data_IF_958315973916
#
_entry.id   IF_958315973916
#
_cell.length_a   1.000
_cell.length_b   1.000
_cell.length_c   1.000
_cell.angle_alpha   90.00
_cell.angle_beta   90.00
_cell.angle_gamma   90.00
#
_symmetry.space_group_name_H-M   'P 1'
#
loop_
_entity.id
_entity.type
_entity.pdbx_description
1 polymer ?
#
# COMPACT_ATOMS: atom_id res chain seq x y z
N UNK A 1 14.66 -37.03 -8.16
CA UNK A 1 15.13 -36.18 -6.26
C UNK A 1 15.62 -34.53 -7.12
N UNK A 2 16.69 -34.72 -8.42
CA UNK A 2 16.90 -33.45 -9.07
C UNK A 2 15.53 -32.46 -9.48
N UNK A 3 14.62 -33.10 -10.07
CA UNK A 3 13.13 -32.46 -10.23
C UNK A 3 12.83 -31.55 -8.91
N UNK A 4 12.43 -32.48 -7.95
CA UNK A 4 12.23 -32.05 -6.29
C UNK A 4 12.95 -30.92 -5.37
N UNK A 5 14.26 -30.95 -5.92
CA UNK A 5 14.71 -30.23 -5.75
C UNK A 5 14.64 -28.80 -6.81
N UNK A 6 14.68 -28.83 -7.59
CA UNK A 6 14.27 -27.63 -8.34
C UNK A 6 13.26 -26.60 -8.44
N UNK A 7 11.96 -27.70 -7.93
CA UNK A 7 10.35 -27.60 -8.46
C UNK A 7 10.67 -26.77 -6.42
N UNK A 8 10.99 -27.66 -5.71
CA UNK A 8 11.29 -26.81 -4.31
C UNK A 8 11.85 -25.10 -4.31
N UNK A 9 13.02 -25.46 -4.81
CA UNK A 9 13.95 -24.20 -4.82
C UNK A 9 13.26 -22.76 -5.63
N UNK A 10 11.91 -23.36 -6.80
CA UNK A 10 11.37 -22.37 -7.59
C UNK A 10 10.14 -22.30 -6.42
N UNK A 11 9.58 -23.07 -5.40
CA UNK A 11 8.35 -22.77 -4.80
C UNK A 11 8.40 -21.69 -3.48
N UNK A 12 9.88 -22.12 -3.06
CA UNK A 12 10.63 -21.11 -2.08
C UNK A 12 10.97 -19.54 -2.63
N UNK A 13 11.63 -19.48 -4.04
CA UNK A 13 11.74 -18.62 -4.40
C UNK A 13 10.62 -17.79 -4.57
N UNK A 14 9.26 -18.40 -4.99
CA UNK A 14 7.77 -17.61 -5.41
C UNK A 14 6.77 -17.74 -3.63
N UNK A 15 7.44 -18.28 -3.10
CA UNK A 15 6.96 -17.57 -1.60
C UNK A 15 6.89 -16.33 -0.81
N UNK A 16 8.19 -15.67 -1.76
CA UNK A 16 8.27 -13.72 -1.00
C UNK A 16 7.95 -13.50 -2.22
N UNK A 17 7.21 -12.03 -1.85
CA UNK A 17 6.63 -11.01 -2.89
C UNK A 17 8.46 -10.13 -3.42
N UNK A 18 8.22 -9.93 -5.14
CA UNK A 18 8.89 -9.64 -5.17
C UNK A 18 9.48 -8.08 -4.41
N UNK A 19 8.69 -7.27 -4.35
CA UNK A 19 8.64 -6.40 -3.35
C UNK A 19 9.84 -6.44 -2.32
N UNK A 20 9.22 -7.78 -1.50
CA UNK A 20 9.72 -7.70 -0.04
C UNK A 20 11.06 -8.43 -0.39
N UNK A 21 11.24 -9.36 -1.18
CA UNK A 21 13.20 -10.11 -2.07
C UNK A 21 13.92 -8.55 -1.88
N UNK A 22 13.13 -7.50 -2.65
CA UNK A 22 13.89 -6.27 -2.92
C UNK A 22 14.17 -5.23 -1.51
N UNK A 23 13.19 -5.86 -0.84
CA UNK A 23 13.41 -5.08 0.85
C UNK A 23 14.27 -5.50 1.54
N UNK A 24 14.01 -6.96 1.52
CA UNK A 24 14.73 -7.86 2.32
C UNK A 24 16.33 -7.99 2.59
N UNK A 25 16.93 -8.01 1.00
CA UNK A 25 18.26 -7.74 0.41
C UNK A 25 18.72 -6.54 0.84
N UNK A 26 17.81 -5.37 0.51
CA UNK A 26 18.44 -4.13 1.23
C UNK A 26 19.02 -4.27 2.62
N UNK A 27 18.25 -4.88 3.48
CA UNK A 27 18.16 -5.43 4.68
C UNK A 27 19.65 -6.23 5.31
N UNK A 28 19.93 -7.11 4.40
CA UNK A 28 20.70 -8.17 4.27
C UNK A 28 22.16 -7.01 4.23
N UNK A 29 22.35 -6.28 2.75
CA UNK A 29 23.35 -5.31 2.85
C UNK A 29 23.68 -4.08 4.13
N UNK A 30 22.35 -4.02 4.28
CA UNK A 30 22.98 -2.79 5.36
C UNK A 30 23.72 -3.42 6.59
N UNK A 31 23.14 -4.89 6.68
CA UNK A 31 23.59 -5.55 7.59
C UNK A 31 25.27 -6.03 7.68
N UNK A 32 25.32 -6.77 6.71
CA UNK A 32 27.18 -6.96 5.71
C UNK A 32 27.81 -5.59 5.64
N UNK A 33 27.26 -4.39 5.65
CA UNK A 33 27.96 -3.32 5.93
C UNK A 33 28.31 -2.97 6.52
N UNK A 34 27.63 -2.99 8.11
CA UNK A 34 27.38 -2.99 9.80
C UNK A 34 28.83 -4.05 10.20
N UNK A 35 28.94 -5.41 9.72
CA UNK A 35 29.70 -6.12 9.69
C UNK A 35 31.00 -5.61 9.66
N UNK A 36 31.16 -5.55 7.73
CA UNK A 36 32.40 -4.85 7.40
C UNK A 36 33.19 -3.75 8.22
N UNK A 37 32.26 -2.43 8.43
CA UNK A 37 32.74 -1.37 9.02
C UNK A 37 33.37 -2.03 10.73
N UNK A 38 32.47 -2.65 11.19
CA UNK A 38 32.90 -2.90 12.82
C UNK A 38 33.58 -4.41 12.70
N UNK A 39 34.03 -5.14 11.64
CA UNK A 39 34.92 -6.34 11.51
C UNK A 39 34.27 -7.19 12.59
N UNK A 40 32.89 -7.54 12.53
CA UNK A 40 32.32 -8.69 12.94
C UNK A 40 32.24 -9.51 12.09
N UNK A 41 32.18 -10.70 12.25
CA UNK A 41 31.65 -12.10 11.69
C UNK A 41 30.03 -12.22 11.01
N UNK A 42 29.83 -12.33 10.40
CA UNK A 42 28.52 -12.43 9.16
C UNK A 42 27.41 -13.03 10.04
N UNK A 43 27.64 -14.39 10.91
CA UNK A 43 27.00 -15.15 11.50
C UNK A 43 26.01 -14.05 12.46
N UNK A 44 24.67 -13.72 12.24
CA UNK A 44 23.96 -13.40 13.50
C UNK A 44 23.82 -13.92 14.30
N UNK A 45 24.73 -13.32 15.68
CA UNK A 45 24.11 -13.76 17.10
C UNK A 45 23.33 -13.13 17.48
N UNK A 46 22.90 -13.51 19.02
CA UNK A 46 22.18 -12.50 19.60
C UNK A 46 23.00 -11.11 20.06
N UNK A 47 24.03 -11.47 20.07
CA UNK A 47 25.39 -10.29 20.40
C UNK A 47 25.56 -9.30 19.18
N UNK A 48 25.26 -9.86 17.93
CA UNK A 48 25.81 -9.27 16.86
C UNK A 48 24.53 -8.30 16.29
N UNK A 49 23.69 -8.82 16.47
CA UNK A 49 21.80 -8.49 16.30
C UNK A 49 21.65 -7.32 17.40
N UNK A 50 21.92 -7.24 18.28
CA UNK A 50 21.98 -6.13 19.39
C UNK A 50 22.70 -5.03 19.33
N UNK A 51 24.25 -5.43 18.84
CA UNK A 51 25.06 -3.99 18.46
C UNK A 51 24.30 -3.50 17.42
N UNK A 52 23.88 -4.36 15.95
CA UNK A 52 23.36 -4.09 14.87
C UNK A 52 21.91 -3.16 15.08
N UNK A 53 21.32 -3.40 16.35
CA UNK A 53 19.91 -2.76 16.61
C UNK A 53 20.55 -1.34 17.38
N UNK A 54 21.27 -1.32 18.17
CA UNK A 54 21.54 -0.06 18.78
C UNK A 54 22.28 0.61 17.65
N UNK A 55 23.50 0.21 16.40
CA UNK A 55 23.66 1.00 15.70
C UNK A 55 22.80 1.77 14.52
N UNK A 56 22.04 0.66 13.93
CA UNK A 56 21.06 1.31 13.14
C UNK A 56 19.99 2.43 14.18
N UNK A 57 19.75 2.24 15.08
CA UNK A 57 18.28 3.24 15.60
C UNK A 57 19.23 4.88 15.85
N UNK A 58 20.44 4.82 15.85
CA UNK A 58 21.08 5.92 15.42
C UNK A 58 20.90 6.73 14.22
N UNK A 59 21.05 5.57 12.89
CA UNK A 59 20.61 6.20 11.89
C UNK A 59 18.75 6.38 11.63
N UNK A 60 18.13 5.37 11.70
CA UNK A 60 16.55 5.46 11.66
C UNK A 60 15.48 5.12 12.44
N UNK A 61 14.33 5.02 12.41
CA UNK A 61 13.58 4.77 13.57
C UNK A 61 13.98 3.20 13.95
N UNK A 62 13.48 2.89 15.48
CA UNK A 62 13.83 1.45 16.02
C UNK A 62 12.50 0.63 15.75
N UNK A 63 11.32 1.48 15.18
CA UNK A 63 10.57 0.33 14.66
C UNK A 63 10.79 -0.33 13.20
N UNK A 64 11.48 0.14 12.33
CA UNK A 64 12.09 0.03 11.07
C UNK A 64 13.05 -0.77 11.51
N UNK A 65 14.11 -0.33 12.30
CA UNK A 65 15.21 -1.24 12.70
C UNK A 65 14.81 -3.18 13.05
N UNK A 66 13.57 -3.53 13.69
CA UNK A 66 12.51 -4.11 13.72
C UNK A 66 12.30 -5.16 12.74
N UNK A 67 12.05 -4.52 11.15
CA UNK A 67 11.75 -4.92 10.03
C UNK A 67 13.18 -5.56 9.18
N UNK A 68 14.04 -4.84 9.69
CA UNK A 68 15.67 -5.07 8.74
C UNK A 68 16.26 -6.27 9.67
N UNK A 69 16.12 -6.65 11.15
CA UNK A 69 16.29 -7.76 11.59
C UNK A 69 15.62 -9.41 11.07
N UNK A 70 13.96 -8.96 10.34
CA UNK A 70 13.17 -10.07 10.00
C UNK A 70 13.59 -10.40 8.43
N UNK A 71 14.23 -9.00 7.33
CA UNK A 71 14.62 -9.57 6.96
C UNK A 71 15.80 -10.16 6.45
N UNK A 72 16.68 -9.83 7.23
CA UNK A 72 18.34 -10.57 7.79
C UNK A 72 18.09 -11.68 8.10
N UNK A 73 16.90 -12.00 9.39
CA UNK A 73 17.20 -13.42 9.50
C UNK A 73 16.55 -14.25 7.94
N UNK A 74 15.52 -13.79 7.53
CA UNK A 74 14.90 -14.01 6.54
C UNK A 74 15.94 -14.91 5.35
N UNK A 75 16.58 -13.93 4.97
CA UNK A 75 17.85 -14.08 3.83
C UNK A 75 18.94 -15.01 4.17
N UNK A 76 19.19 -15.12 5.69
CA UNK A 76 20.71 -15.82 6.10
C UNK A 76 19.76 -17.15 6.68
N UNK A 77 19.08 -17.49 7.39
CA UNK A 77 18.54 -18.50 7.27
C UNK A 77 19.06 -20.05 6.84
N UNK A 78 19.27 -20.10 5.65
CA UNK A 78 19.30 -21.09 4.84
C UNK A 78 21.47 -21.56 4.78
N UNK A 79 21.66 -19.53 5.52
CA UNK A 79 23.67 -20.64 5.99
C UNK A 79 23.15 -20.37 7.50
N UNK A 80 22.50 -20.05 8.34
CA UNK A 80 22.17 -19.98 10.08
C UNK A 80 21.53 -19.86 10.39
N UNK A 81 20.89 -21.58 10.57
CA UNK A 81 19.49 -22.11 11.04
C UNK A 81 19.15 -21.17 11.96
N UNK A 82 19.76 -20.98 12.82
CA UNK A 82 19.92 -20.56 14.64
C UNK A 82 19.57 -18.90 14.48
N UNK A 83 19.58 -18.38 13.08
CA UNK A 83 19.53 -16.84 13.43
C UNK A 83 17.77 -16.29 13.46
N UNK A 84 16.96 -16.98 13.31
CA UNK A 84 15.58 -16.92 13.66
C UNK A 84 15.67 -16.96 15.63
N UNK A 85 16.19 -17.81 15.96
CA UNK A 85 16.57 -17.83 17.65
C UNK A 85 17.17 -17.07 18.01
N UNK A 86 18.12 -16.30 17.13
CA UNK A 86 19.25 -15.25 17.52
C UNK A 86 18.08 -13.77 17.80
N UNK A 87 17.53 -13.82 16.66
CA UNK A 87 16.92 -12.43 16.74
C UNK A 87 15.61 -12.71 17.54
N UNK A 88 15.08 -13.51 17.89
CA UNK A 88 13.74 -13.31 18.93
C UNK A 88 14.88 -13.98 20.51
N UNK A 89 15.49 -13.77 20.66
CA UNK A 89 16.17 -13.70 21.98
C UNK A 89 15.89 -12.31 22.65
N UNK A 90 15.76 -13.05 24.12
CA UNK A 90 15.97 -12.04 25.50
C UNK A 90 16.14 -10.63 25.00
N UNK A 91 17.73 -10.52 24.45
CA UNK A 91 18.80 -9.45 24.37
C UNK A 91 18.25 -9.04 23.23
N UNK A 92 17.89 -9.13 22.33
CA UNK A 92 17.32 -7.99 20.95
C UNK A 92 16.15 -7.65 21.03
N UNK A 93 15.31 -8.66 21.61
CA UNK A 93 14.16 -7.50 21.88
C UNK A 93 13.90 -7.15 23.39
N UNK A 94 14.45 -6.61 24.08
CA UNK A 94 14.90 -6.07 25.23
C UNK A 94 15.98 -4.61 24.82
N UNK A 95 16.90 -4.92 23.76
CA UNK A 95 17.98 -4.05 22.91
C UNK A 95 16.79 -3.30 22.27
N UNK A 96 15.31 -3.70 21.44
CA UNK A 96 14.70 -3.08 20.39
C UNK A 96 13.82 -2.33 21.40
N UNK A 97 13.21 -2.98 22.50
CA UNK A 97 12.64 -2.03 23.21
C UNK A 97 13.33 -0.76 24.41
N UNK A 98 14.54 -1.23 24.86
CA UNK A 98 15.14 0.33 24.98
C UNK A 98 15.39 1.52 24.13
N UNK A 99 15.76 0.79 22.61
CA UNK A 99 15.89 2.24 21.74
C UNK A 99 14.65 2.66 21.77
N UNK A 100 13.53 1.43 21.18
CA UNK A 100 12.42 2.49 21.05
C UNK A 100 11.82 3.71 22.45
N UNK A 101 12.27 3.19 23.55
CA UNK A 101 11.73 4.12 24.46
C UNK A 101 12.79 5.23 24.41
N UNK A 102 14.23 5.21 24.01
CA UNK A 102 14.90 6.12 24.03
C UNK A 102 14.94 7.49 22.33
N UNK A 103 14.85 6.28 22.07
CA UNK A 103 14.86 7.38 20.42
C UNK A 103 13.51 7.47 19.57
N UNK A 104 12.57 6.55 20.05
CA UNK A 104 11.12 6.36 19.33
C UNK A 104 10.53 7.62 19.54
N UNK A 105 10.07 7.65 18.33
CA UNK A 105 9.07 9.08 18.04
C UNK A 105 7.49 9.01 17.71
N UNK A 106 6.92 9.60 17.81
CA UNK A 106 5.38 9.35 17.48
C UNK A 106 5.23 9.63 15.87
N UNK A 107 4.43 8.53 15.72
CA UNK A 107 3.60 8.11 14.07
C UNK A 107 2.91 9.14 13.38
N UNK A 108 3.82 10.02 12.50
CA UNK A 108 3.57 10.84 11.43
C UNK A 108 2.98 9.72 10.90
N UNK A 109 1.08 10.16 10.35
CA UNK A 109 0.30 9.71 9.39
C UNK A 109 -0.16 10.70 8.71
N UNK A 110 -0.23 10.60 6.89
CA UNK A 110 -0.27 11.31 5.94
C UNK A 110 -1.70 11.34 6.53
N UNK A 111 -2.06 12.53 6.20
CA UNK A 111 -3.49 13.34 6.42
C UNK A 111 -4.45 12.42 5.40
N UNK A 112 -5.84 12.07 5.86
CA UNK A 112 -6.87 11.81 5.05
C UNK A 112 -7.32 12.62 4.14
N UNK A 113 -7.62 12.06 2.83
CA UNK A 113 -7.98 13.22 1.72
C UNK A 113 -9.49 13.29 2.02
N UNK A 114 -10.04 14.28 1.71
CA UNK A 114 -11.35 14.87 1.74
C UNK A 114 -12.17 14.97 0.21
N UNK A 115 -13.35 14.83 0.40
CA UNK A 115 -14.22 15.01 -1.16
C UNK A 115 -14.02 16.45 -1.67
N UNK A 116 -13.96 17.21 -0.85
CA UNK A 116 -13.48 18.61 -1.75
C UNK A 116 -12.18 18.54 -2.30
N UNK A 117 -11.22 17.90 -1.47
CA UNK A 117 -9.70 17.76 -2.48
C UNK A 117 -10.01 17.02 -4.03
N UNK A 118 -10.92 15.92 -4.34
CA UNK A 118 -11.51 15.39 -5.31
C UNK A 118 -11.86 16.73 -6.48
N UNK A 119 -13.01 17.03 -5.86
CA UNK A 119 -13.79 18.58 -6.48
C UNK A 119 -12.56 19.25 -7.19
N UNK A 120 -11.71 19.79 -6.27
CA UNK A 120 -10.51 20.91 -6.48
C UNK A 120 -10.05 20.10 -7.71
N UNK A 121 -9.80 19.31 -7.84
CA UNK A 121 -9.11 18.46 -8.54
C UNK A 121 -9.83 18.67 -9.87
N UNK A 122 -11.07 18.14 -9.90
CA UNK A 122 -12.19 18.20 -11.28
C UNK A 122 -11.99 19.70 -11.52
N UNK A 123 -12.31 20.24 -10.83
CA UNK A 123 -12.33 22.16 -11.31
C UNK A 123 -10.96 22.68 -11.71
N UNK A 124 -10.12 22.27 -11.48
CA UNK A 124 -8.43 22.92 -11.81
C UNK A 124 -8.39 22.28 -13.26
N UNK A 125 -9.23 21.01 -13.90
CA UNK A 125 -8.75 20.33 -15.28
C UNK A 125 -10.03 20.45 -15.84
N UNK A 126 -10.36 21.45 -16.32
CA UNK A 126 -12.15 21.78 -17.22
C UNK A 126 -12.03 20.71 -18.39
N UNK A 127 -10.64 20.82 -18.94
CA UNK A 127 -10.35 20.18 -19.88
C UNK A 127 -8.76 19.10 -19.96
N UNK A 128 -9.41 18.08 -19.56
CA UNK A 128 -8.27 16.87 -19.59
C UNK A 128 -8.08 16.39 -20.52
N UNK A 129 -6.28 16.24 -20.29
CA UNK A 129 -5.64 15.50 -21.60
C UNK A 129 -5.80 13.88 -20.95
N UNK A 130 -5.07 12.87 -21.50
CA UNK A 130 -5.29 11.70 -21.30
C UNK A 130 -4.70 11.19 -19.78
N UNK A 131 -3.67 11.68 -19.50
CA UNK A 131 -2.88 11.36 -18.30
C UNK A 131 -3.84 12.23 -17.28
N UNK A 132 -4.44 13.44 -17.44
CA UNK A 132 -4.86 13.95 -16.32
C UNK A 132 -6.56 12.89 -16.26
N UNK A 133 -6.99 12.57 -17.12
CA UNK A 133 -8.21 11.70 -16.95
C UNK A 133 -7.94 10.28 -16.14
N UNK A 134 -6.54 10.16 -16.23
CA UNK A 134 -5.97 8.47 -15.30
C UNK A 134 -6.14 8.74 -14.71
N UNK A 135 -5.56 10.39 -14.30
CA UNK A 135 -4.83 11.02 -12.46
C UNK A 135 -6.25 10.52 -11.85
N UNK A 136 -7.02 11.28 -12.21
CA UNK A 136 -8.44 11.59 -11.71
C UNK A 136 -9.41 10.32 -11.85
N UNK A 137 -9.18 9.07 -12.47
CA UNK A 137 -9.40 8.30 -12.52
C UNK A 137 -9.02 7.37 -11.41
N UNK A 138 -8.31 7.16 -11.31
CA UNK A 138 -7.19 6.60 -9.99
C UNK A 138 -6.98 7.50 -8.90
N UNK A 139 -6.85 8.25 -9.09
CA UNK A 139 -7.69 9.32 -7.43
C UNK A 139 -8.89 9.30 -7.10
N UNK A 140 -9.86 9.21 -8.09
CA UNK A 140 -11.65 8.43 -7.77
C UNK A 140 -11.81 7.13 -7.52
N UNK A 141 -11.02 6.08 -8.09
CA UNK A 141 -11.10 4.43 -8.03
C UNK A 141 -10.61 4.50 -6.71
N UNK A 142 -9.05 5.11 -6.30
CA UNK A 142 -8.48 5.13 -4.75
C UNK A 142 -9.53 5.58 -3.79
N UNK A 143 -10.15 6.45 -3.71
CA UNK A 143 -10.75 7.03 -2.67
C UNK A 143 -12.09 6.21 -2.50
N UNK A 144 -12.78 5.75 -3.69
CA UNK A 144 -14.52 5.16 -3.28
C UNK A 144 -14.22 3.54 -3.60
N UNK A 145 -13.24 3.28 -3.72
CA UNK A 145 -12.64 1.70 -3.73
C UNK A 145 -12.11 1.60 -2.64
N UNK A 146 -11.21 2.63 -1.79
CA UNK A 146 -10.58 2.14 -0.54
C UNK A 146 -9.54 1.61 -1.18
N UNK A 147 -9.04 1.70 -2.55
CA UNK A 147 -7.70 1.07 -2.43
C UNK A 147 -6.47 1.74 -2.08
N UNK A 148 -5.53 0.34 -1.82
CA UNK A 148 -3.89 0.99 -1.52
C UNK A 148 -3.61 1.70 -2.89
N UNK A 149 -2.64 2.61 -2.94
CA UNK A 149 -1.93 3.25 -4.40
C UNK A 149 -1.45 2.25 -4.83
N UNK A 150 -0.90 1.08 -4.32
CA UNK A 150 -0.03 0.37 -5.21
C UNK A 150 -0.53 -0.72 -6.06
N UNK A 151 -2.04 -0.69 -5.23
CA UNK A 151 -2.89 -1.81 -6.35
C UNK A 151 -3.71 -1.01 -7.62
N UNK A 152 -3.24 0.26 -7.60
CA UNK A 152 -3.77 0.84 -9.33
C UNK A 152 -2.32 1.45 -9.77
N UNK A 153 -1.04 1.61 -9.25
CA UNK A 153 0.27 1.95 -10.00
C UNK A 153 1.29 0.80 -9.05
N UNK A 154 2.31 1.30 -10.26
CA UNK A 154 3.71 0.35 -10.45
C UNK A 154 4.26 0.68 -9.52
N UNK A 155 5.43 -0.08 -8.58
CA UNK A 155 6.34 0.19 -8.01
C UNK A 155 7.62 1.28 -8.86
N UNK A 156 7.81 2.00 -8.33
CA UNK A 156 8.99 3.25 -8.62
C UNK A 156 10.41 1.76 -9.08
N UNK A 157 10.42 1.17 -8.08
CA UNK A 157 11.17 0.13 -8.25
C UNK A 157 11.04 -1.45 -9.47
N UNK A 158 11.72 -1.20 -10.34
CA UNK A 158 11.60 -1.94 -11.66
C UNK A 158 11.30 -3.71 -11.46
N UNK A 159 12.84 -3.69 -10.48
CA UNK A 159 12.38 -5.26 -9.50
C UNK A 159 11.22 -5.86 -9.01
N UNK A 160 10.44 -5.00 -8.44
CA UNK A 160 9.37 -4.90 -7.82
C UNK A 160 7.92 -5.48 -8.50
N UNK A 161 7.84 -5.12 -9.77
CA UNK A 161 7.27 -4.97 -10.66
C UNK A 161 6.52 -6.84 -10.85
N UNK A 162 5.25 -6.70 -11.17
CA UNK A 162 4.60 -8.40 -10.84
C UNK A 162 3.21 -7.89 -11.95
N UNK A 163 3.23 -8.86 -13.14
CA UNK A 163 2.67 -8.37 -14.37
C UNK A 163 0.86 -9.07 -13.74
N UNK A 164 0.92 -10.10 -12.91
CA UNK A 164 0.15 -11.02 -12.38
C UNK A 164 -0.66 -9.58 -11.51
N UNK A 165 -0.31 -8.60 -10.99
CA UNK A 165 -0.82 -7.78 -10.13
C UNK A 165 -1.51 -6.52 -10.95
N UNK A 166 -1.58 -6.41 -12.12
CA UNK A 166 -1.86 -5.61 -13.13
C UNK A 166 -3.14 -6.10 -13.10
N UNK A 167 -4.16 -4.76 -12.75
CA UNK A 167 -5.50 -5.09 -13.31
C UNK A 167 -6.16 -4.57 -14.97
N UNK A 168 -6.64 -5.98 -15.46
CA UNK A 168 -6.43 -6.45 -16.97
C UNK A 168 -8.23 -5.40 -17.41
N UNK A 169 -7.97 -4.51 -18.25
CA UNK A 169 -9.19 -4.09 -18.99
C UNK A 169 -10.49 -4.82 -19.30
N UNK A 170 -10.00 -6.16 -19.39
CA UNK A 170 -10.75 -7.33 -20.14
C UNK A 170 -11.96 -7.91 -18.79
N UNK A 171 -11.28 -7.40 -17.51
CA UNK A 171 -12.24 -7.49 -16.66
C UNK A 171 -13.16 -6.33 -16.08
N UNK A 172 -13.11 -5.31 -16.95
CA UNK A 172 -14.40 -4.24 -16.24
C UNK A 172 -15.68 -4.42 -17.34
N UNK A 173 -16.16 -4.03 -16.45
CA UNK A 173 -17.71 -4.36 -16.85
C UNK A 173 -18.13 -2.72 -16.26
N UNK A 174 -19.24 -2.02 -16.65
CA UNK A 174 -20.10 -1.35 -17.01
C UNK A 174 -21.45 -1.73 -16.80
N UNK A 175 -22.01 -1.26 -15.65
CA UNK A 175 -24.11 -1.15 -15.88
C UNK A 175 -23.91 0.32 -15.59
N UNK A 176 -25.07 0.19 -15.28
CA UNK A 176 -25.92 1.26 -15.44
C UNK A 176 -25.33 2.56 -14.51
N UNK A 177 -25.67 2.05 -13.40
CA UNK A 177 -25.34 2.96 -11.89
C UNK A 177 -23.82 2.62 -11.48
N UNK A 178 -23.16 1.53 -12.15
CA UNK A 178 -22.04 0.95 -11.24
C UNK A 178 -20.68 0.66 -12.63
N UNK A 179 -19.58 0.28 -11.80
CA UNK A 179 -18.69 -0.27 -12.74
C UNK A 179 -17.56 -1.13 -12.06
N UNK A 180 -17.15 -2.26 -12.52
CA UNK A 180 -16.60 -3.51 -11.92
C UNK A 180 -14.72 -3.59 -12.77
N UNK A 181 -14.50 -4.22 -11.99
CA UNK A 181 -13.24 -4.69 -12.02
C UNK A 181 -12.68 -5.78 -11.20
N UNK A 182 -11.40 -6.70 -11.60
CA UNK A 182 -11.00 -7.48 -11.12
C UNK A 182 -9.57 -6.85 -10.39
N UNK A 183 -9.22 -7.00 -8.98
CA UNK A 183 -8.46 -6.98 -8.64
C UNK A 183 -7.57 -8.20 -8.21
N UNK A 184 -6.13 -8.56 -9.63
CA UNK A 184 -5.48 -10.21 -8.81
C UNK A 184 -5.12 -10.28 -7.91
N UNK A 185 -4.45 -8.97 -7.11
CA UNK A 185 -3.81 -9.35 -6.04
C UNK A 185 -3.85 -8.12 -5.21
N UNK A 186 -4.33 -8.43 -3.61
CA UNK A 186 -3.74 -7.36 -2.63
C UNK A 186 -3.40 -7.91 -1.46
N UNK A 187 -2.09 -7.26 -0.64
CA UNK A 187 -1.40 -7.46 0.49
C UNK A 187 -1.95 -8.85 1.70
N UNK A 188 -3.38 -8.90 1.47
CA UNK A 188 -4.11 -9.98 2.26
C UNK A 188 -4.77 -11.04 2.00
N UNK A 189 -4.61 -10.95 0.33
CA UNK A 189 -4.88 -12.15 -0.36
C UNK A 189 -3.96 -13.19 -0.33
N UNK A 190 -3.99 -14.31 0.54
CA UNK A 190 -2.88 -15.44 0.26
C UNK A 190 -3.43 -16.70 -0.08
N UNK A 191 -4.47 -16.38 -0.84
CA UNK A 191 -4.97 -17.76 -1.81
C UNK A 191 -5.08 -17.24 -3.43
N UNK A 192 -4.68 -15.93 -3.43
CA UNK A 192 -4.72 -15.26 -5.01
C UNK A 192 -5.77 -15.39 -5.67
N UNK A 193 -7.09 -15.19 -4.90
CA UNK A 193 -8.25 -15.50 -5.29
C UNK A 193 -8.98 -14.09 -6.10
N UNK A 194 -8.14 -12.77 -5.62
CA UNK A 194 -8.57 -11.81 -6.33
C UNK A 194 -9.73 -11.48 -5.41
N UNK A 195 -9.86 -10.02 -5.95
CA UNK A 195 -11.58 -9.00 -5.46
C UNK A 195 -11.90 -8.53 -6.40
N UNK A 196 -13.27 -8.94 -6.65
CA UNK A 196 -14.19 -7.80 -7.62
C UNK A 196 -14.35 -6.29 -7.04
N UNK A 197 -13.66 -5.26 -7.43
CA UNK A 197 -13.93 -4.58 -7.02
C UNK A 197 -15.79 -3.11 -7.16
N UNK A 198 -16.54 -2.91 -6.96
CA UNK A 198 -17.64 -2.47 -7.30
C UNK A 198 -17.55 -1.19 -7.08
N UNK A 199 -17.88 -0.39 -7.83
CA UNK A 199 -17.64 1.22 -6.98
C UNK A 199 -19.37 1.70 -8.20
N UNK A 200 -20.15 2.22 -7.31
CA UNK A 200 -21.65 3.09 -7.65
C UNK A 200 -21.18 4.26 -8.06
N UNK A 201 -21.64 5.05 -9.03
CA UNK A 201 -22.58 6.59 -8.91
C UNK A 201 -22.52 7.16 -7.65
N UNK A 202 -22.29 8.43 -7.78
CA UNK A 202 -22.70 9.15 -6.78
C UNK A 202 -23.23 10.78 -6.96
N UNK A 203 -24.59 10.86 -6.12
CA UNK A 203 -24.71 12.17 -6.10
C UNK A 203 -23.92 13.10 -6.11
N UNK A 204 -23.61 14.60 -6.74
CA UNK A 204 -23.19 15.66 -6.94
C UNK A 204 -21.80 15.82 -7.78
N UNK A 205 -21.05 16.45 -7.39
CA UNK A 205 -19.61 17.45 -7.93
C UNK A 205 -19.06 16.01 -8.45
N UNK A 206 -18.81 15.37 -7.81
CA UNK A 206 -17.60 13.97 -7.62
C UNK A 206 -18.26 12.88 -7.96
N UNK A 207 -18.58 12.27 -9.18
CA UNK A 207 -19.22 11.45 -9.88
C UNK A 207 -18.13 10.22 -9.85
N UNK A 208 -17.62 8.80 -9.57
CA UNK A 208 -16.66 8.38 -9.92
C UNK A 208 -17.13 7.34 -10.94
N UNK A 209 -17.88 7.42 -12.01
CA UNK A 209 -18.78 6.71 -12.96
C UNK A 209 -18.14 7.62 -13.74
N UNK A 210 -18.63 8.62 -14.24
CA UNK A 210 -18.29 9.91 -15.00
C UNK A 210 -16.91 9.75 -14.96
N UNK A 211 -16.47 10.08 -14.20
CA UNK A 211 -14.82 10.22 -14.38
C UNK A 211 -14.28 8.73 -14.96
N UNK A 212 -14.45 7.76 -14.42
CA UNK A 212 -13.87 6.65 -14.32
C UNK A 212 -13.91 6.29 -16.43
N UNK A 213 -15.45 6.67 -16.99
CA UNK A 213 -16.05 5.96 -18.21
C UNK A 213 -15.35 7.28 -18.83
N UNK A 214 -14.54 8.76 -18.35
CA UNK A 214 -14.61 9.01 -19.64
C UNK A 214 -13.03 9.20 -19.61
N UNK A 215 -12.02 8.41 -19.19
CA UNK A 215 -10.66 7.88 -18.93
C UNK A 215 -10.70 6.33 -19.48
N UNK A 216 -12.00 5.66 -19.52
CA UNK A 216 -11.75 4.70 -19.95
C UNK A 216 -12.22 4.56 -21.35
N UNK A 217 -12.95 5.98 -21.80
CA UNK A 217 -13.37 6.31 -23.64
C UNK A 217 -11.56 6.42 -23.83
N UNK A 218 -11.17 7.47 -23.61
CA UNK A 218 -10.30 8.07 -23.89
C UNK A 218 -8.75 6.74 -23.91
N UNK A 219 -8.92 5.80 -23.06
CA UNK A 219 -7.76 4.46 -22.70
C UNK A 219 -8.38 3.75 -24.12
N UNK A 220 -9.65 3.66 -24.03
CA UNK A 220 -9.48 2.55 -25.43
C UNK A 220 -8.99 2.79 -27.21
N UNK A 221 -10.08 4.07 -27.17
CA UNK A 221 -9.52 5.33 -29.00
C UNK A 221 -7.84 5.00 -28.34
N UNK A 222 -7.14 5.36 -27.08
CA UNK A 222 -5.74 5.60 -27.65
C UNK A 222 -4.55 3.71 -27.64
N UNK A 223 -5.64 2.78 -27.14
CA UNK A 223 -5.36 1.84 -26.66
C UNK A 223 -5.55 0.27 -27.15
N UNK A 224 -6.41 0.47 -27.95
CA UNK A 224 -7.64 -0.50 -27.72
C UNK A 224 -7.90 -2.24 -28.09
N UNK A 225 -6.10 -2.32 -28.38
CA UNK A 225 -5.35 -3.95 -28.00
C UNK A 225 -4.73 -4.16 -26.67
N UNK A 226 -4.65 -3.36 -26.32
CA UNK A 226 -3.68 -2.76 -24.67
C UNK A 226 -4.48 -4.07 -23.77
N UNK A 227 -4.44 -5.32 -22.85
CA UNK A 227 -4.54 -6.10 -22.08
C UNK A 227 -5.01 -5.17 -20.73
N UNK A 228 -4.05 -3.84 -20.54
CA UNK A 228 -3.67 -3.23 -19.45
C UNK A 228 -5.01 -2.30 -19.12
N UNK A 229 -5.53 -2.25 -17.82
CA UNK A 229 -6.36 -0.85 -17.71
C UNK A 229 -5.97 0.49 -17.23
N UNK A 230 -4.73 0.64 -16.65
CA UNK A 230 -4.28 1.98 -16.24
C UNK A 230 -2.75 2.21 -17.04
N UNK A 231 -3.12 2.59 -18.24
CA UNK A 231 -2.13 3.18 -19.32
C UNK A 231 -1.81 4.87 -19.05
N UNK A 232 -0.48 5.22 -19.05
CA UNK A 232 -0.81 6.59 -19.69
C UNK A 232 -0.47 6.96 -20.90
N UNK A 233 -0.30 8.05 -21.77
CA UNK A 233 -0.17 8.60 -23.02
C UNK A 233 0.60 7.94 -23.70
N UNK A 234 2.00 7.59 -23.26
CA UNK A 234 3.12 6.82 -23.44
C UNK A 234 3.62 5.27 -23.40
N UNK A 235 1.95 4.71 -23.15
CA UNK A 235 1.47 3.48 -23.27
C UNK A 235 2.17 2.59 -21.84
N UNK A 236 2.53 3.34 -21.07
CA UNK A 236 3.55 2.43 -19.57
C UNK A 236 2.20 2.63 -18.66
N UNK A 237 2.13 1.85 -17.76
CA UNK A 237 1.46 1.88 -16.95
C UNK A 237 1.42 2.95 -15.61
N UNK A 238 1.07 3.99 -14.87
CA UNK A 238 1.74 4.76 -14.07
C UNK A 238 2.38 4.05 -13.19
N UNK A 239 3.15 5.03 -12.35
CA UNK A 239 4.50 4.62 -11.27
C UNK A 239 3.74 5.41 -9.88
N UNK A 240 3.99 4.42 -8.48
CA UNK A 240 4.04 5.26 -7.60
C UNK A 240 4.42 7.58 -7.49
N UNK A 241 5.77 7.55 -8.12
CA UNK A 241 5.88 8.67 -7.94
C UNK A 241 5.19 9.38 -9.32
N UNK A 242 4.56 8.57 -10.11
CA UNK A 242 3.72 9.93 -11.22
C UNK A 242 3.00 10.32 -10.81
N UNK A 243 2.20 9.23 -9.84
CA UNK A 243 0.69 9.74 -9.15
C UNK A 243 0.55 10.65 -7.96
N UNK A 244 1.91 10.64 -7.16
CA UNK A 244 2.31 11.34 -6.31
C UNK A 244 2.45 12.70 -6.50
N UNK A 245 3.69 12.99 -7.95
CA UNK A 245 3.77 14.29 -8.28
C UNK A 245 2.57 15.27 -8.84
N UNK A 246 1.68 14.48 -9.34
CA UNK A 246 0.82 15.26 -9.35
C UNK A 246 -0.28 15.52 -8.30
N UNK A 247 -0.20 14.57 -7.58
CA UNK A 247 -1.36 15.34 -6.15
C UNK A 247 -0.46 15.90 -5.79
N UNK A 248 0.56 16.24 -5.66
CA UNK A 248 1.45 17.18 -4.65
C UNK A 248 1.71 18.65 -5.61
N UNK A 249 1.55 18.10 -6.72
CA UNK A 249 1.50 19.87 -7.78
C UNK A 249 -0.32 20.63 -7.25
N UNK A 250 -0.51 20.18 -5.97
CA UNK A 250 -1.79 20.93 -5.36
C UNK A 250 -1.98 20.93 -4.11
N UNK A 251 -1.73 19.54 -3.94
CA UNK A 251 -1.58 19.33 -1.93
C UNK A 251 0.04 19.22 -1.59
N UNK A 252 -0.22 19.24 0.26
CA UNK A 252 0.89 19.21 0.55
C UNK A 252 1.63 18.52 0.52
N UNK A 253 2.84 17.85 1.51
CA UNK A 253 3.55 16.87 1.30
C UNK A 253 2.81 16.03 2.70
N UNK A 254 1.99 16.38 3.54
CA UNK A 254 1.28 15.90 4.19
C UNK A 254 0.06 14.62 3.69
N UNK A 255 0.01 14.68 2.10
CA UNK A 255 -1.13 13.52 1.58
C UNK A 255 0.33 12.94 0.93
N UNK A 256 -0.64 11.70 0.65
CA UNK A 256 0.37 10.76 -0.20
C UNK A 256 -0.45 9.24 -0.82
N UNK A 257 -0.06 8.17 -0.89
CA UNK A 257 -0.95 7.03 -1.29
C UNK A 257 -2.15 6.36 -0.28
N UNK A 258 -1.06 6.84 0.77
CA UNK A 258 -2.41 6.21 2.18
C UNK A 258 -3.78 6.87 2.24
N UNK A 259 -3.51 8.34 1.97
CA UNK A 259 -4.43 9.32 2.24
C UNK A 259 -6.00 9.10 1.54
N UNK A 260 -5.63 8.15 -0.17
CA UNK A 260 -6.83 8.05 -0.99
C UNK A 260 -7.50 7.22 0.31
N UNK A 261 -6.98 5.93 0.78
CA UNK A 261 -7.65 4.82 1.26
C UNK A 261 -8.05 5.60 2.70
N UNK A 262 -7.58 6.33 3.63
CA UNK A 262 -8.17 6.97 5.16
C UNK A 262 -8.92 7.46 4.45
N UNK A 263 -8.83 9.04 3.67
CA UNK A 263 -10.15 9.49 3.07
C UNK A 263 -11.46 9.14 2.98
N UNK A 264 -11.35 8.39 1.76
CA UNK A 264 -12.60 7.09 1.73
C UNK A 264 -13.33 6.55 2.75
N UNK A 265 -12.29 5.75 3.63
CA UNK A 265 -12.93 5.43 4.89
C UNK A 265 -13.93 6.67 5.26
N UNK A 266 -12.95 7.36 6.01
CA UNK A 266 -13.36 8.49 6.56
C UNK A 266 -14.74 9.33 5.96
N UNK A 267 -14.82 9.51 4.16
CA UNK A 267 -16.00 9.71 4.01
C UNK A 267 -16.91 8.49 4.21
N UNK A 268 -16.80 7.52 4.07
CA UNK A 268 -18.17 6.38 4.39
C UNK A 268 -18.76 6.33 5.80
N UNK A 269 -18.05 6.61 6.62
CA UNK A 269 -18.26 6.29 7.82
C UNK A 269 -19.21 7.80 8.12
N UNK A 270 -18.41 8.95 7.53
CA UNK A 270 -19.32 10.00 7.27
C UNK A 270 -20.80 10.27 7.05
N UNK A 271 -21.05 9.44 6.35
CA UNK A 271 -22.13 9.50 5.16
C UNK A 271 -22.88 8.51 5.74
N UNK A 272 -22.46 7.84 7.29
CA UNK A 272 -23.34 6.87 8.26
C UNK A 272 -23.21 5.38 8.00
N UNK A 273 -22.08 4.83 6.66
CA UNK A 273 -21.97 3.54 6.49
C UNK A 273 -21.43 2.78 7.75
N UNK A 274 -22.05 1.17 7.68
CA UNK A 274 -21.74 0.09 9.01
C UNK A 274 -20.28 -0.32 8.55
N UNK A 275 -19.59 0.12 9.74
CA UNK A 275 -18.32 -0.17 10.01
C UNK A 275 -17.90 -1.67 9.60
N UNK A 276 -18.73 -2.26 9.43
CA UNK A 276 -18.49 -3.98 8.73
C UNK A 276 -18.59 -3.47 7.07
N UNK A 277 -19.27 -3.14 6.67
CA UNK A 277 -19.70 -2.83 5.29
C UNK A 277 -17.66 -1.89 4.90
N UNK A 278 -17.83 -1.05 5.84
CA UNK A 278 -16.46 0.01 5.51
C UNK A 278 -14.81 -0.83 5.53
N UNK A 279 -15.34 -1.74 6.57
CA UNK A 279 -14.53 -3.03 6.43
C UNK A 279 -14.23 -3.65 5.19
N UNK A 280 -15.12 -4.42 5.31
CA UNK A 280 -15.24 -5.21 3.62
C UNK A 280 -14.68 -4.50 2.38
N UNK A 281 -15.23 -3.46 2.47
CA UNK A 281 -15.08 -2.81 1.05
C UNK A 281 -13.45 -2.33 0.86
N UNK A 282 -12.93 -1.77 2.13
CA UNK A 282 -11.75 -1.85 2.23
C UNK A 282 -10.76 -3.16 2.41
N UNK A 283 -11.64 -4.05 2.60
CA UNK A 283 -10.54 -5.44 2.66
C UNK A 283 -9.45 -5.19 3.43
N UNK A 284 -10.20 -4.66 4.78
CA UNK A 284 -9.17 -5.28 6.21
C UNK A 284 -9.32 -6.18 6.97
N UNK A 285 -8.67 -6.98 7.19
CA UNK A 285 -8.46 -8.06 7.98
C UNK A 285 -8.66 -7.66 9.59
N UNK A 286 -8.34 -6.87 9.83
CA UNK A 286 -7.92 -6.41 11.06
C UNK A 286 -9.26 -5.07 11.45
N UNK A 287 -9.67 -4.81 12.22
CA UNK A 287 -9.68 -3.24 13.42
C UNK A 287 -8.77 -2.05 12.83
N UNK A 288 -7.62 -2.39 11.94
CA UNK A 288 -6.88 -0.93 11.38
C UNK A 288 -7.67 0.37 11.02
N UNK A 289 -9.17 -0.18 10.53
CA UNK A 289 -9.58 1.02 9.65
C UNK A 289 -10.04 1.62 10.76
N UNK A 290 -10.33 1.48 11.66
CA UNK A 290 -11.10 2.54 12.74
C UNK A 290 -10.09 3.52 13.56
N UNK A 291 -8.98 3.48 13.45
CA UNK A 291 -7.83 4.20 13.63
C UNK A 291 -8.39 5.64 12.69
N UNK A 292 -8.00 5.46 12.02
CA UNK A 292 -8.95 6.71 10.87
C UNK A 292 -10.21 7.43 11.35
N UNK A 293 -11.25 6.85 11.81
CA UNK A 293 -12.18 7.46 12.08
C UNK A 293 -12.00 7.34 13.40
N UNK A 294 -11.94 6.79 13.90
CA UNK A 294 -11.51 7.25 15.96
C UNK A 294 -10.37 8.27 15.88
N UNK A 295 -9.85 8.76 15.38
CA UNK A 295 -9.36 10.10 15.31
C UNK A 295 -9.31 11.34 14.65
N UNK A 296 -10.69 11.30 13.89
CA UNK A 296 -11.40 12.75 13.32
C UNK A 296 -12.58 13.09 14.21
N UNK A 297 -12.84 13.96 15.15
CA UNK A 297 -13.51 14.95 16.01
C UNK A 297 -14.74 14.92 15.17
N UNK A 298 -14.97 15.23 13.84
CA UNK A 298 -16.25 15.31 13.39
C UNK A 298 -16.60 13.92 13.77
N UNK A 299 -16.24 13.27 13.05
CA UNK A 299 -16.59 11.87 12.89
C UNK A 299 -17.22 11.15 14.30
N UNK A 300 -16.29 11.51 14.96
CA UNK A 300 -16.82 10.90 16.38
C UNK A 300 -17.77 11.21 16.86
N UNK A 301 -18.10 12.73 16.74
CA UNK A 301 -19.18 13.42 17.30
C UNK A 301 -20.38 13.07 16.29
N UNK A 302 -20.07 12.98 14.96
CA UNK A 302 -21.45 12.26 13.97
C UNK A 302 -22.19 11.09 14.64
N UNK A 303 -20.49 10.05 14.54
CA UNK A 303 -21.19 8.66 15.21
C UNK A 303 -22.07 8.64 16.87
N UNK A 304 -21.79 9.73 17.54
CA UNK A 304 -22.26 9.54 18.93
C UNK A 304 -23.94 10.14 18.56
N UNK A 305 -23.60 10.94 17.65
CA UNK A 305 -24.81 11.29 17.53
C UNK A 305 -25.77 10.62 17.20
N UNK A 306 -25.37 9.47 15.79
CA UNK A 306 -26.28 9.08 15.14
C UNK A 306 -26.93 7.71 16.04
N UNK A 307 -26.12 6.85 16.79
CA UNK A 307 -25.86 6.42 17.48
C UNK A 307 -27.54 6.79 18.83
N UNK A 308 -27.18 8.05 19.27
CA UNK A 308 -28.43 8.47 19.95
C UNK A 308 -30.00 8.68 19.36
N UNK A 309 -29.74 9.04 18.06
CA UNK A 309 -31.45 8.71 17.66
C UNK A 309 -31.47 7.29 16.79
N UNK A 310 -30.87 6.72 17.48
CA UNK A 310 -31.09 5.04 17.11
C UNK A 310 -31.60 4.49 18.19
N UNK A 311 -32.01 4.64 19.36
CA UNK A 311 -32.82 4.94 21.00
C UNK A 311 -34.46 5.59 20.84
#
# INVERSE_FOLDING_TARGET
MEHLLRERAIALGSAIDPSSHVTYNSHLQSYLTFCKIHSFAIDPTPDTLSFYVVFMCHHIQPRSVGQYLSGIANQLEHLFPDVRANRNSALVSRTLTGCTKRLGSAIRRKEPLAIDNLQGFLQATPQPMHDDLLFLAILACGFFGLHRLGELTWPDRVQARDWRKVIMRSSVRLDDSTFRYSLPAHKADRFFEGSTIIIAQREGAVDPRSIFTRYLASRDHQFPISPVLWLKLDGNVPSRSWFLSRLHARLSQSFGGHSLRSGGATYFAMQGWPDDRIQALGRWTSEAFRMYIRKNPVILQALLHARTAST
#
